data_IF_036511658059
#
_entry.id   IF_036511658059
#
_cell.length_a   1.000
_cell.length_b   1.000
_cell.length_c   1.000
_cell.angle_alpha   90.00
_cell.angle_beta   90.00
_cell.angle_gamma   90.00
#
_symmetry.space_group_name_H-M   'P 1'
#
loop_
_entity.id
_entity.type
_entity.pdbx_description
1 polymer ?
#
# COMPACT_ATOMS: atom_id res chain seq x y z
N UNK A 1 -1.27 7.81 5.46
CA UNK A 1 -1.58 7.81 6.97
C UNK A 1 -0.28 8.07 7.87
N UNK A 2 -0.30 8.71 8.82
CA UNK A 2 0.89 9.24 9.64
C UNK A 2 0.26 8.92 11.14
N UNK A 3 -0.46 8.64 11.82
CA UNK A 3 -1.09 8.24 13.42
C UNK A 3 -1.92 7.26 13.28
N UNK A 4 -2.33 6.31 12.20
CA UNK A 4 -3.09 5.10 12.84
C UNK A 4 -2.32 3.97 12.21
N UNK A 5 -2.10 2.82 13.22
CA UNK A 5 -1.58 1.69 13.09
C UNK A 5 -1.99 0.79 12.39
N UNK A 6 -1.06 0.22 11.25
CA UNK A 6 -1.96 -0.99 10.83
C UNK A 6 -2.99 -2.02 11.08
N UNK A 7 -2.97 -2.12 12.49
CA UNK A 7 -3.93 -2.74 12.92
C UNK A 7 -5.35 -2.27 12.71
N UNK A 8 -5.51 -0.93 13.22
CA UNK A 8 -6.82 0.12 13.16
C UNK A 8 -7.36 0.29 11.28
N UNK A 9 -6.11 0.44 10.95
CA UNK A 9 -6.86 0.39 9.21
C UNK A 9 -7.03 -1.05 8.71
N UNK A 10 -6.74 -2.45 8.96
CA UNK A 10 -7.18 -3.70 9.05
C UNK A 10 -9.03 -3.73 9.21
N UNK A 11 -9.12 -2.97 10.65
CA UNK A 11 -10.14 -3.09 11.23
C UNK A 11 -11.18 -2.03 10.47
N UNK A 12 -10.50 -0.88 10.16
CA UNK A 12 -11.56 0.09 9.33
C UNK A 12 -11.91 -0.25 8.12
N UNK A 13 -11.01 -1.00 7.24
CA UNK A 13 -11.06 -1.88 6.33
C UNK A 13 -12.47 -2.30 6.39
N UNK A 14 -12.15 -3.58 7.28
CA UNK A 14 -13.62 -4.74 7.87
C UNK A 14 -14.69 -4.18 7.91
N UNK A 15 -14.85 -2.93 8.60
CA UNK A 15 -15.85 -2.29 8.73
C UNK A 15 -17.08 -2.25 7.58
N UNK A 16 -15.93 -1.31 6.93
CA UNK A 16 -16.61 -0.82 5.32
C UNK A 16 -16.77 -1.55 4.68
N UNK A 17 -16.15 -2.79 4.96
CA UNK A 17 -16.54 -4.10 3.57
C UNK A 17 -17.66 -4.68 3.77
N UNK A 18 -18.05 -4.88 5.09
CA UNK A 18 -19.10 -5.36 6.11
C UNK A 18 -20.29 -4.55 5.68
N UNK A 19 -19.58 -3.39 5.89
CA UNK A 19 -21.37 -2.31 5.78
C UNK A 19 -21.91 -2.21 4.44
N UNK A 20 -20.68 -2.64 3.19
CA UNK A 20 -21.07 -2.41 1.96
C UNK A 20 -21.64 -3.68 1.59
N UNK A 21 -21.79 -4.59 2.20
CA UNK A 21 -22.24 -6.20 2.11
C UNK A 21 -21.38 -6.80 0.92
N UNK A 22 -19.79 -6.42 0.75
CA UNK A 22 -18.83 -7.23 0.08
C UNK A 22 -19.02 -8.61 0.91
N UNK A 23 -19.22 -9.49 -0.10
CA UNK A 23 -18.90 -11.22 -0.22
C UNK A 23 -17.61 -11.54 0.24
N UNK A 24 -17.00 -11.40 1.34
CA UNK A 24 -15.91 -11.43 1.34
C UNK A 24 -16.01 -12.59 2.39
N UNK A 25 -14.65 -13.56 2.67
CA UNK A 25 -14.23 -15.06 2.62
C UNK A 25 -13.69 -14.46 3.85
N UNK A 26 -13.69 -15.76 4.71
CA UNK A 26 -13.45 -15.78 6.31
C UNK A 26 -12.50 -17.10 6.64
N UNK A 27 -11.94 -16.80 7.87
CA UNK A 27 -10.88 -18.07 7.98
C UNK A 27 -11.67 -19.31 8.75
N UNK A 28 -11.44 -20.25 8.38
CA UNK A 28 -12.12 -21.57 8.68
C UNK A 28 -12.11 -21.79 10.24
N UNK A 29 -11.55 -21.14 11.52
CA UNK A 29 -11.40 -21.42 12.17
C UNK A 29 -12.97 -21.20 13.79
N UNK A 30 -12.80 -21.36 14.59
CA UNK A 30 -13.58 -21.29 15.98
C UNK A 30 -13.82 -19.70 16.13
N UNK A 31 -13.34 -19.25 15.64
CA UNK A 31 -13.36 -17.86 15.49
C UNK A 31 -13.26 -17.28 14.03
N UNK A 32 -14.19 -17.24 13.32
CA UNK A 32 -13.92 -16.53 11.79
C UNK A 32 -13.50 -14.93 12.03
N UNK A 33 -12.31 -14.98 11.30
CA UNK A 33 -11.69 -13.40 10.75
C UNK A 33 -11.96 -12.92 9.04
N UNK A 34 -12.03 -12.17 8.80
CA UNK A 34 -12.09 -12.04 7.30
C UNK A 34 -10.67 -11.93 7.18
N UNK A 35 -10.54 -12.59 5.94
CA UNK A 35 -9.12 -12.97 5.40
C UNK A 35 -8.58 -11.46 4.90
N UNK A 36 -7.69 -10.84 4.73
CA UNK A 36 -7.05 -10.02 3.99
C UNK A 36 -5.53 -10.22 4.05
N UNK A 37 -4.83 -9.70 2.92
CA UNK A 37 -3.51 -9.89 2.74
C UNK A 37 -2.93 -8.23 2.41
N UNK A 38 -2.31 -7.76 3.37
CA UNK A 38 -1.61 -6.69 2.84
C UNK A 38 -0.18 -6.61 2.11
N UNK A 39 -0.23 -5.54 1.67
CA UNK A 39 1.32 -5.46 0.51
C UNK A 39 2.57 -5.20 1.41
N UNK A 40 3.54 -4.16 0.94
CA UNK A 40 4.63 -4.24 1.62
C UNK A 40 4.33 -3.50 3.01
N UNK A 41 4.83 -4.31 4.02
CA UNK A 41 4.85 -3.28 5.65
C UNK A 41 5.87 -2.13 5.32
N UNK A 42 4.82 -1.27 6.19
CA UNK A 42 6.17 -0.04 6.16
C UNK A 42 6.71 0.17 7.73
N UNK A 43 7.68 0.55 7.82
CA UNK A 43 8.40 0.24 8.81
C UNK A 43 7.83 1.36 9.93
N UNK A 44 8.41 1.33 11.31
CA UNK A 44 7.50 1.98 12.24
C UNK A 44 8.25 3.10 12.15
N UNK A 45 7.69 4.38 12.73
CA UNK A 45 7.87 5.75 12.35
C UNK A 45 7.89 6.47 11.11
N UNK A 46 7.83 5.59 10.00
CA UNK A 46 6.89 6.12 8.96
C UNK A 46 5.94 6.72 8.51
N UNK A 47 5.53 7.43 7.87
CA UNK A 47 4.32 7.50 6.86
C UNK A 47 4.13 6.86 5.79
N UNK A 48 2.96 6.18 5.43
CA UNK A 48 2.77 5.69 4.04
C UNK A 48 1.65 6.51 3.16
N UNK A 49 1.62 7.16 1.77
CA UNK A 49 0.52 7.54 1.07
C UNK A 49 -0.72 7.15 0.50
N UNK A 50 -0.21 5.37 0.08
CA UNK A 50 -1.35 4.53 0.15
C UNK A 50 -0.95 3.25 0.92
N UNK A 51 -2.08 2.35 1.00
CA UNK A 51 -1.84 0.63 1.49
C UNK A 51 -2.61 -0.10 0.29
N UNK A 52 -2.03 -0.54 0.06
CA UNK A 52 -2.24 -1.98 -0.91
C UNK A 52 -2.72 -3.10 -0.26
N UNK A 53 -4.08 -3.52 -0.09
CA UNK A 53 -5.00 -5.25 -0.39
C UNK A 53 -5.47 -5.73 -0.48
N UNK A 54 -5.44 -6.60 -0.71
CA UNK A 54 -6.22 -8.01 -1.44
C UNK A 54 -7.06 -8.47 -0.34
N UNK A 55 -8.64 -8.69 -0.74
CA UNK A 55 -9.62 -9.62 -0.03
C UNK A 55 -10.64 -10.53 -0.78
N UNK A 56 -10.28 -11.77 -0.58
CA UNK A 56 -10.69 -12.81 -1.24
C UNK A 56 -12.03 -13.10 -1.09
N UNK A 57 -12.78 -12.67 -2.04
CA UNK A 57 -14.28 -12.89 -2.51
C UNK A 57 -14.74 -13.96 -2.41
N UNK A 58 -16.25 -14.61 -2.39
CA UNK A 58 -17.08 -15.45 -2.49
C UNK A 58 -17.30 -15.80 -4.19
N UNK A 59 -16.11 -16.61 -4.76
CA UNK A 59 -16.43 -16.66 -6.20
C UNK A 59 -18.18 -16.33 -6.66
N UNK A 60 -18.79 -17.34 -6.10
CA UNK A 60 -20.15 -17.01 -6.44
C UNK A 60 -20.85 -16.17 -6.62
N UNK A 61 -20.10 -15.14 -5.69
CA UNK A 61 -20.95 -13.47 -5.68
C UNK A 61 -20.31 -12.65 -6.67
N UNK A 62 -19.14 -13.31 -7.53
CA UNK A 62 -18.80 -12.22 -8.47
C UNK A 62 -19.24 -12.72 -9.78
N UNK A 63 -20.11 -12.07 -10.94
CA UNK A 63 -20.67 -12.60 -11.77
C UNK A 63 -20.43 -11.25 -12.89
N UNK A 64 -19.70 -11.75 -14.06
CA UNK A 64 -19.54 -10.68 -15.46
C UNK A 64 -18.27 -9.33 -14.44
N UNK A 65 -17.63 -9.59 -13.50
CA UNK A 65 -16.80 -8.74 -13.17
C UNK A 65 -17.87 -7.87 -12.33
N UNK A 66 -18.94 -7.71 -12.00
CA UNK A 66 -19.55 -7.27 -10.66
C UNK A 66 -19.99 -8.28 -9.71
N UNK A 67 -19.79 -7.13 -8.46
CA UNK A 67 -20.19 -7.90 -7.33
C UNK A 67 -21.55 -8.00 -6.65
N UNK A 68 -21.78 -9.13 -6.46
CA UNK A 68 -23.43 -9.36 -5.36
C UNK A 68 -23.18 -9.27 -4.64
N UNK A 69 -23.78 -7.92 -3.90
CA UNK A 69 -24.08 -7.80 -2.17
C UNK A 69 -24.66 -8.93 -1.52
N UNK A 70 -23.99 -9.65 -0.13
CA UNK A 70 -24.58 -10.03 0.96
C UNK A 70 -24.68 -9.37 1.95
N UNK A 71 -25.73 -9.69 3.11
CA UNK A 71 -26.30 -9.21 4.32
C UNK A 71 -26.73 -7.84 3.93
N UNK A 72 -26.09 -6.82 4.91
CA UNK A 72 -26.77 -5.58 4.95
C UNK A 72 -27.09 -5.32 3.45
N UNK A 73 -26.20 -5.59 1.89
CA UNK A 73 -26.54 -5.26 0.96
C UNK A 73 -27.52 -5.99 -0.01
N UNK A 74 -27.66 -7.12 0.79
CA UNK A 74 -28.09 -8.32 -0.49
C UNK A 74 -29.19 -7.92 -1.49
N UNK A 75 -29.07 -8.17 -2.72
CA UNK A 75 -29.93 -7.85 -3.85
C UNK A 75 -29.60 -6.83 -4.66
N UNK A 76 -28.64 -6.36 -4.02
CA UNK A 76 -27.69 -4.95 -4.56
C UNK A 76 -26.62 -5.74 -5.53
N UNK A 77 -26.36 -4.74 -6.51
CA UNK A 77 -24.66 -5.60 -7.41
C UNK A 77 -24.39 -4.44 -8.26
N UNK A 78 -22.84 -4.71 -7.62
CA UNK A 78 -22.00 -3.22 -8.14
C UNK A 78 -21.05 -3.65 -8.86
N UNK A 79 -21.03 -2.56 -9.76
CA UNK A 79 -19.60 -2.45 -11.08
C UNK A 79 -18.29 -2.35 -10.05
N UNK A 80 -17.49 -2.61 -10.49
CA UNK A 80 -15.95 -2.17 -9.98
C UNK A 80 -16.06 -0.38 -9.34
N UNK A 81 -16.55 0.17 -10.16
CA UNK A 81 -16.67 1.73 -9.93
C UNK A 81 -17.75 1.73 -8.79
N UNK A 82 -18.78 1.46 -8.76
CA UNK A 82 -20.13 1.67 -8.56
C UNK A 82 -19.52 0.77 -6.66
N UNK A 83 -18.37 -0.22 -6.57
CA UNK A 83 -18.06 -0.32 -5.28
C UNK A 83 -16.89 0.28 -4.17
N UNK A 84 -16.89 0.60 -5.20
CA UNK A 84 -15.19 1.71 -5.04
C UNK A 84 -16.30 2.89 -4.24
N UNK A 85 -16.72 3.89 -4.99
CA UNK A 85 -17.60 5.01 -4.65
C UNK A 85 -18.15 4.61 -3.40
N UNK A 86 -19.11 3.33 -3.29
CA UNK A 86 -19.89 2.92 -1.70
C UNK A 86 -18.56 2.42 -0.52
N UNK A 87 -17.62 2.18 -0.97
CA UNK A 87 -16.45 2.08 0.11
C UNK A 87 -15.63 3.21 0.31
N UNK A 88 -15.75 3.97 -0.54
CA UNK A 88 -15.02 5.15 0.40
C UNK A 88 -16.02 6.17 0.95
N UNK A 89 -17.35 6.27 0.67
CA UNK A 89 -18.45 6.35 1.36
C UNK A 89 -19.17 5.66 2.47
N UNK A 90 -18.06 4.65 2.44
CA UNK A 90 -18.16 3.46 4.14
C UNK A 90 -17.03 3.73 5.07
N UNK A 91 -15.76 4.61 3.85
CA UNK A 91 -15.07 4.89 5.29
C UNK A 91 -15.03 5.92 6.36
N UNK A 92 -14.27 6.17 7.55
CA UNK A 92 -14.09 7.22 7.86
C UNK A 92 -13.49 8.70 6.93
N UNK A 93 -13.50 9.33 7.94
CA UNK A 93 -13.18 10.98 7.13
C UNK A 93 -11.36 10.86 7.03
N UNK A 94 -11.08 11.18 6.19
CA UNK A 94 -9.72 10.32 5.91
C UNK A 94 -9.13 9.31 5.21
N UNK A 95 -10.07 8.80 4.83
CA UNK A 95 -9.94 7.33 4.60
C UNK A 95 -10.69 7.82 2.57
N UNK A 96 -9.73 7.00 1.56
CA UNK A 96 -10.57 7.26 0.55
C UNK A 96 -10.02 5.91 -0.40
N UNK A 97 -10.90 5.40 -0.90
CA UNK A 97 -10.43 4.36 -1.56
C UNK A 97 -10.21 4.80 -3.08
N UNK A 98 -9.17 4.74 -3.43
CA UNK A 98 -8.04 5.44 -4.70
C UNK A 98 -8.08 4.28 -6.02
N UNK A 99 -8.12 3.00 -5.64
CA UNK A 99 -8.12 2.61 -6.78
C UNK A 99 -8.80 1.01 -6.04
N UNK A 100 -9.49 0.45 -6.92
CA UNK A 100 -10.51 -1.08 -6.43
C UNK A 100 -10.59 -1.82 -8.13
N UNK A 101 -10.15 -3.07 -7.85
CA UNK A 101 -10.14 -3.76 -9.22
C UNK A 101 -10.78 -5.56 -9.00
N UNK A 102 -11.11 -6.00 -9.32
CA UNK A 102 -11.86 -7.25 -8.77
C UNK A 102 -10.80 -8.18 -10.02
N UNK A 103 -9.75 -8.85 -9.13
CA UNK A 103 -8.94 -10.00 -9.94
C UNK A 103 -9.12 -11.16 -9.86
N UNK A 104 -9.22 -12.58 -11.12
CA UNK A 104 -9.21 -13.38 -10.99
C UNK A 104 -8.30 -14.39 -9.85
N UNK A 105 -8.74 -15.79 -9.06
CA UNK A 105 -8.06 -15.84 -8.43
C UNK A 105 -6.47 -16.88 -8.63
N UNK A 106 -5.25 -16.47 -7.98
CA UNK A 106 -4.13 -17.56 -8.53
C UNK A 106 -3.14 -16.54 -9.61
N UNK A 107 -3.46 -15.33 -9.51
CA UNK A 107 -2.35 -14.16 -9.14
C UNK A 107 -1.22 -14.33 -8.67
N UNK A 108 -0.08 -13.37 -8.94
CA UNK A 108 0.87 -13.30 -7.91
C UNK A 108 0.03 -12.09 -6.71
N UNK A 109 0.73 -12.74 -5.55
CA UNK A 109 0.31 -11.92 -4.29
C UNK A 109 0.81 -10.14 -4.33
N UNK A 110 0.57 -9.42 -3.61
CA UNK A 110 1.16 -7.88 -3.66
C UNK A 110 2.35 -7.74 -3.17
N UNK A 111 2.86 -8.52 -2.65
CA UNK A 111 4.33 -8.92 -2.22
C UNK A 111 4.78 -8.76 -3.43
N UNK A 112 4.18 -10.14 -4.40
CA UNK A 112 5.27 -10.42 -5.75
C UNK A 112 5.26 -9.38 -6.65
N UNK A 113 3.96 -8.46 -6.81
CA UNK A 113 3.72 -7.53 -7.86
C UNK A 113 4.13 -6.37 -6.99
N UNK A 114 4.92 -5.55 -6.56
CA UNK A 114 5.41 -4.57 -5.82
C UNK A 114 6.55 -4.57 -6.27
N UNK A 115 7.28 -4.00 -7.17
CA UNK A 115 8.97 -4.37 -7.53
C UNK A 115 9.46 -2.79 -7.16
N UNK A 116 8.84 -1.70 -6.50
CA UNK A 116 9.78 -1.00 -6.68
C UNK A 116 8.96 0.06 -5.49
N UNK A 117 9.22 0.64 -4.26
CA UNK A 117 8.74 1.93 -3.69
C UNK A 117 9.63 3.02 -3.58
N UNK A 118 8.90 4.39 -3.45
CA UNK A 118 9.18 5.36 -3.54
C UNK A 118 9.39 6.03 -2.15
N UNK A 119 10.45 7.08 -1.50
CA UNK A 119 10.96 7.34 -0.18
C UNK A 119 11.05 9.11 -0.68
N UNK A 120 10.18 9.57 0.77
CA UNK A 120 10.81 10.77 0.58
C UNK A 120 10.86 11.28 2.17
N UNK A 121 12.29 11.95 2.30
CA UNK A 121 12.99 12.56 3.46
C UNK A 121 13.42 13.82 3.61
N UNK A 122 13.04 14.63 4.50
CA UNK A 122 13.61 15.97 4.91
C UNK A 122 15.12 16.18 5.21
N UNK A 123 16.12 16.55 4.60
CA UNK A 123 17.49 16.80 4.93
C UNK A 123 17.54 18.46 5.56
N UNK A 124 17.96 18.31 6.75
CA UNK A 124 17.86 19.35 7.56
C UNK A 124 19.24 20.28 7.87
N UNK A 125 18.85 21.29 7.40
CA UNK A 125 20.53 21.84 6.94
C UNK A 125 21.02 21.83 5.31
N UNK A 126 20.24 21.27 4.73
CA UNK A 126 20.92 21.31 3.10
C UNK A 126 20.85 22.44 2.26
N UNK A 127 21.80 22.78 1.53
CA UNK A 127 22.20 24.35 0.42
C UNK A 127 21.39 22.83 -0.48
N UNK A 128 20.20 23.65 -0.83
CA UNK A 128 19.59 23.15 -2.61
C UNK A 128 20.57 23.08 -3.50
N UNK A 129 21.87 23.92 -3.71
CA UNK A 129 22.72 23.17 -4.48
C UNK A 129 23.40 22.12 -4.63
N UNK A 130 23.82 21.92 -3.30
CA UNK A 130 24.73 20.77 -3.21
C UNK A 130 23.66 19.45 -3.35
N UNK A 131 22.81 19.72 -2.66
CA UNK A 131 21.62 18.48 -3.03
C UNK A 131 21.33 18.07 -4.61
N UNK A 132 21.26 19.38 -5.43
CA UNK A 132 21.27 19.08 -6.75
C UNK A 132 22.70 18.12 -7.29
N UNK A 133 23.59 18.63 -7.24
CA UNK A 133 25.09 18.17 -7.59
C UNK A 133 24.81 17.17 -6.93
N UNK A 134 24.48 16.72 -6.21
CA UNK A 134 24.88 15.21 -5.34
C UNK A 134 24.11 14.24 -5.98
N UNK A 135 22.59 14.76 -5.98
CA UNK A 135 22.09 13.98 -7.29
C UNK A 135 22.45 13.83 -8.70
N UNK A 136 22.64 14.83 -9.11
CA UNK A 136 23.14 14.57 -10.65
C UNK A 136 24.35 13.69 -10.26
N UNK A 137 25.54 13.54 -9.87
CA UNK A 137 26.79 13.16 -9.74
C UNK A 137 26.83 11.57 -9.01
N UNK A 138 25.42 11.38 -8.21
CA UNK A 138 24.55 9.73 -7.94
C UNK A 138 24.08 8.96 -9.29
N UNK A 139 22.83 10.01 -9.95
CA UNK A 139 22.44 9.45 -10.67
C UNK A 139 22.98 9.11 -12.32
N UNK A 140 24.86 9.84 -12.53
CA UNK A 140 25.55 10.10 -13.18
C UNK A 140 26.88 8.74 -13.23
N UNK A 141 26.73 8.39 -12.36
CA UNK A 141 27.78 7.27 -11.93
C UNK A 141 27.48 6.37 -11.75
N UNK A 142 28.05 5.38 -12.26
CA UNK A 142 27.59 3.67 -11.96
C UNK A 142 27.77 2.81 -10.58
N UNK A 143 28.07 3.72 -9.82
CA UNK A 143 28.46 3.16 -8.28
C UNK A 143 27.62 4.28 -6.98
N UNK A 144 27.17 4.00 -6.09
CA UNK A 144 26.64 4.56 -4.87
C UNK A 144 26.93 3.63 -3.67
N UNK A 145 28.42 3.89 -3.18
CA UNK A 145 29.07 2.75 -2.59
C UNK A 145 28.41 3.27 -1.04
N UNK A 146 27.77 2.42 -0.08
CA UNK A 146 27.39 2.19 1.30
C UNK A 146 27.99 1.66 2.19
N UNK A 147 28.39 2.06 2.73
CA UNK A 147 28.82 1.06 4.64
C UNK A 147 27.77 1.06 5.54
N UNK A 148 27.73 -0.21 5.87
CA UNK A 148 26.30 -0.60 6.74
C UNK A 148 27.09 -1.39 7.53
N UNK A 149 26.67 -1.48 9.15
CA UNK A 149 27.34 -2.02 9.69
C UNK A 149 26.04 -3.34 10.38
N UNK A 150 26.54 -4.15 10.01
CA UNK A 150 25.82 -5.83 10.02
C UNK A 150 26.53 -6.37 11.16
N UNK A 151 25.97 -6.52 12.25
CA UNK A 151 26.61 -6.93 13.73
C UNK A 151 27.95 -6.51 14.06
N UNK A 152 29.18 -7.11 14.15
CA UNK A 152 30.73 -6.79 13.93
C UNK A 152 31.47 -6.56 12.82
N UNK A 153 30.48 -6.38 11.63
CA UNK A 153 30.86 -6.37 10.14
C UNK A 153 30.72 -4.77 9.59
N UNK A 154 31.64 -4.74 8.82
CA UNK A 154 31.21 -3.73 7.91
C UNK A 154 31.25 -4.28 6.74
N UNK A 155 30.31 -3.83 5.99
CA UNK A 155 29.70 -4.48 4.64
C UNK A 155 29.69 -3.31 3.84
N UNK A 156 30.25 -3.11 2.60
CA UNK A 156 30.30 -2.60 1.57
C UNK A 156 29.24 -2.38 0.80
N UNK A 157 28.48 -2.17 0.31
CA UNK A 157 27.74 -2.45 -0.80
C UNK A 157 27.17 -1.30 -2.08
N UNK A 158 27.05 -1.59 -3.41
CA UNK A 158 27.05 -0.50 -4.66
C UNK A 158 25.45 -0.56 -4.19
N UNK A 159 24.31 0.55 -4.26
CA UNK A 159 23.00 0.34 -4.44
C UNK A 159 22.53 1.09 -5.54
N UNK A 160 23.80 1.52 -6.15
CA UNK A 160 23.33 1.90 -7.77
C UNK A 160 22.23 1.67 -8.34
N UNK A 161 22.24 0.49 -8.67
CA UNK A 161 21.45 -0.29 -9.39
C UNK A 161 20.00 -0.42 -8.75
N UNK A 162 19.82 0.00 -8.01
CA UNK A 162 18.41 -0.01 -7.26
C UNK A 162 17.84 1.58 -7.07
N UNK A 163 18.65 2.30 -7.60
CA UNK A 163 18.09 3.55 -7.38
C UNK A 163 17.58 4.21 -9.14
N UNK A 164 16.22 4.19 -9.54
CA UNK A 164 15.61 3.99 -10.35
C UNK A 164 15.48 5.59 -10.54
N UNK A 165 15.23 6.45 -9.78
CA UNK A 165 14.94 7.83 -10.08
C UNK A 165 15.39 8.34 -8.43
N UNK A 166 15.88 9.58 -8.56
CA UNK A 166 16.31 10.81 -7.46
C UNK A 166 16.20 12.31 -7.64
N UNK A 167 15.25 12.89 -7.33
CA UNK A 167 15.14 13.99 -7.49
C UNK A 167 14.77 15.01 -6.16
N UNK A 168 15.06 16.15 -6.41
CA UNK A 168 14.75 17.05 -5.21
C UNK A 168 13.23 17.76 -5.52
N UNK A 169 12.42 17.58 -4.27
CA UNK A 169 11.12 18.00 -4.54
C UNK A 169 10.63 19.23 -4.53
N UNK A 170 11.81 20.29 -3.57
CA UNK A 170 11.38 21.43 -3.37
C UNK A 170 12.04 21.45 -1.55
N UNK A 171 11.82 22.87 -0.91
CA UNK A 171 12.16 22.84 0.07
C UNK A 171 11.04 22.78 1.48
N UNK A 172 10.13 21.51 2.48
CA UNK A 172 9.48 21.39 2.98
C UNK A 172 9.77 22.45 4.52
N UNK A 173 8.52 23.06 4.86
CA UNK A 173 8.19 23.98 5.89
C UNK A 173 8.23 22.61 7.22
N UNK A 174 8.91 21.49 7.27
CA UNK A 174 8.79 20.48 8.59
C UNK A 174 10.11 20.60 9.29
#
# INVERSE_FOLDING_TARGET
MRFVGHRDVARIVERALRRCGVPITYSEGFSPRVRMSFGLALPTCYESEAEYLDVPLDPDSVVDGQIACTGWGQGKIHSEQQMQIALSEALPTGFDVVALTVEPKGGRSLQETVVSCGWKFDILGAVTQEVEEAIERALAGSEIETERKKKNELVRENIRYGVYDLRMEGESER
#
